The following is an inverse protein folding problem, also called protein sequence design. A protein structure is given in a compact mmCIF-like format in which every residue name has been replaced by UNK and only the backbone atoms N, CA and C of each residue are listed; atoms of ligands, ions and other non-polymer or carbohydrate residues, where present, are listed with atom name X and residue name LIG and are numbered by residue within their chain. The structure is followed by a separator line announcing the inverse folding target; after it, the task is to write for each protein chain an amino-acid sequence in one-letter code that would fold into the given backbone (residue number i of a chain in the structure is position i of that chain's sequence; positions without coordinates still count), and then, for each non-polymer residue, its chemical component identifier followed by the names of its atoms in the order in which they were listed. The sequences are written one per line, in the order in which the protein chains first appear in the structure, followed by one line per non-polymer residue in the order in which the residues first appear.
data_IF_680786377235
#
_entry.id   IF_680786377235
#
_cell.length_a   1.000
_cell.length_b   1.000
_cell.length_c   1.000
_cell.angle_alpha   90.00
_cell.angle_beta   90.00
_cell.angle_gamma   90.00
#
_symmetry.space_group_name_H-M   'P 1'
#
loop_
_entity.id
_entity.type
_entity.pdbx_description
1 polymer ?
#
# COMPACT_ATOMS: atom_id res chain seq x y z
N UNK A 1 -7.68 19.12 30.33
CA UNK A 1 -6.69 17.79 30.51
C UNK A 1 -6.57 17.02 29.34
N UNK A 2 -5.68 17.29 28.21
CA UNK A 2 -5.82 16.95 26.88
C UNK A 2 -5.51 15.13 26.91
N UNK A 3 -6.72 14.61 26.18
CA UNK A 3 -6.97 13.01 26.39
C UNK A 3 -5.56 12.15 26.82
N UNK A 4 -4.75 11.39 27.48
CA UNK A 4 -3.75 10.82 27.14
C UNK A 4 -4.22 9.97 26.18
N UNK A 5 -5.98 9.04 25.99
CA UNK A 5 -5.89 8.03 25.56
C UNK A 5 -5.54 8.31 23.68
N UNK A 6 -5.40 9.82 22.97
CA UNK A 6 -5.48 9.76 21.73
C UNK A 6 -3.87 9.22 21.49
N UNK A 7 -3.26 9.33 22.65
CA UNK A 7 -1.46 9.17 22.23
C UNK A 7 -1.25 8.02 21.69
N UNK A 8 -2.16 6.99 21.56
CA UNK A 8 -1.87 5.51 21.46
C UNK A 8 -2.80 5.03 20.17
N UNK A 9 -3.66 5.61 19.71
CA UNK A 9 -4.22 5.25 18.77
C UNK A 9 -4.17 6.31 17.29
N UNK A 10 -4.30 5.91 16.49
CA UNK A 10 -4.63 6.41 14.91
C UNK A 10 -5.86 6.14 14.26
N UNK A 11 -6.81 7.02 13.54
CA UNK A 11 -7.51 6.45 12.81
C UNK A 11 -6.78 6.54 11.19
N UNK A 12 -7.09 5.76 10.06
CA UNK A 12 -6.73 5.49 9.05
C UNK A 12 -7.93 5.52 7.79
N UNK A 13 -7.45 5.97 6.91
CA UNK A 13 -8.52 5.39 5.75
C UNK A 13 -7.16 4.92 4.52
N UNK A 14 -7.93 3.30 3.83
CA UNK A 14 -7.55 3.09 2.75
C UNK A 14 -8.86 3.43 1.76
N UNK A 15 -8.32 3.94 0.50
CA UNK A 15 -8.66 3.64 -0.54
C UNK A 15 -8.83 2.83 -1.76
N UNK A 16 -9.63 2.09 -2.28
CA UNK A 16 -9.72 1.31 -3.28
C UNK A 16 -10.72 1.43 -4.15
N UNK A 17 -9.53 1.90 -5.37
CA UNK A 17 -9.40 2.75 -7.06
C UNK A 17 -9.58 2.03 -7.64
N UNK A 18 -10.55 2.10 -8.61
CA UNK A 18 -10.25 2.20 -10.32
C UNK A 18 -9.99 2.75 -10.60
N UNK A 19 -8.27 2.90 -11.37
CA UNK A 19 -7.46 3.76 -11.73
C UNK A 19 -7.44 3.42 -13.29
N UNK A 20 -7.83 4.33 -13.89
CA UNK A 20 -7.75 5.08 -15.52
C UNK A 20 -6.45 5.20 -15.75
N UNK A 21 -6.09 5.52 -17.23
CA UNK A 21 -4.74 6.50 -17.53
C UNK A 21 -4.64 7.58 -17.63
N UNK A 22 -5.68 8.23 -17.46
CA UNK A 22 -6.16 9.69 -17.34
C UNK A 22 -6.18 9.99 -15.75
N UNK A 23 -4.93 10.41 -15.36
CA UNK A 23 -4.61 10.88 -14.18
C UNK A 23 -5.51 12.02 -13.33
N UNK A 24 -6.31 12.71 -14.11
CA UNK A 24 -6.84 13.93 -13.67
C UNK A 24 -8.40 13.19 -13.08
N UNK A 25 -9.17 12.28 -13.51
CA UNK A 25 -10.01 11.14 -13.33
C UNK A 25 -9.68 10.60 -12.01
N UNK A 26 -8.61 9.91 -11.98
CA UNK A 26 -8.30 9.57 -10.96
C UNK A 26 -7.90 10.17 -9.35
N UNK A 27 -7.09 11.49 -9.80
CA UNK A 27 -7.15 12.81 -8.63
C UNK A 27 -8.72 13.11 -8.29
N UNK A 28 -9.53 12.69 -9.34
CA UNK A 28 -10.94 13.82 -8.68
C UNK A 28 -11.75 12.35 -8.05
N UNK A 29 -11.36 11.42 -7.89
CA UNK A 29 -12.14 10.51 -7.19
C UNK A 29 -11.25 10.44 -5.82
N UNK A 30 -9.92 10.72 -5.76
CA UNK A 30 -9.06 10.55 -4.49
C UNK A 30 -9.37 11.60 -3.67
N UNK A 31 -9.45 12.63 -4.78
CA UNK A 31 -9.91 13.71 -3.68
C UNK A 31 -11.50 13.69 -3.09
N UNK A 32 -12.16 13.15 -3.48
CA UNK A 32 -13.27 13.03 -3.16
C UNK A 32 -13.67 11.99 -1.90
N UNK A 33 -12.88 11.13 -1.81
CA UNK A 33 -12.26 9.85 -0.78
C UNK A 33 -11.61 10.82 0.22
N UNK A 34 -10.53 11.57 -0.27
CA UNK A 34 -9.93 12.40 0.87
C UNK A 34 -11.05 14.00 1.73
N UNK A 35 -11.83 14.11 0.93
CA UNK A 35 -12.83 14.46 1.84
C UNK A 35 -13.75 13.69 2.95
N UNK A 36 -14.07 12.66 2.43
CA UNK A 36 -14.46 11.76 3.53
C UNK A 36 -13.66 11.22 4.79
N UNK A 37 -12.33 11.07 4.27
CA UNK A 37 -11.37 11.13 5.43
C UNK A 37 -11.11 12.05 6.47
N UNK A 38 -11.66 13.36 6.20
CA UNK A 38 -10.97 14.62 7.02
C UNK A 38 -12.40 14.79 7.76
N UNK A 39 -13.82 13.90 6.99
CA UNK A 39 -15.24 13.98 7.83
C UNK A 39 -15.57 13.21 9.22
N UNK A 40 -14.32 12.04 8.68
CA UNK A 40 -14.11 10.56 9.31
C UNK A 40 -12.72 11.13 10.59
N UNK A 41 -12.37 12.06 10.39
CA UNK A 41 -11.19 12.53 11.29
C UNK A 41 -10.25 11.86 11.08
N UNK A 42 -9.47 10.94 9.72
CA UNK A 42 -8.72 10.18 9.65
C UNK A 42 -7.15 11.05 9.72
N UNK A 43 -6.24 10.36 10.43
CA UNK A 43 -5.20 11.25 10.62
C UNK A 43 -3.99 11.13 8.78
N UNK A 44 -4.19 9.45 8.30
CA UNK A 44 -3.06 8.90 7.28
C UNK A 44 -4.58 8.27 6.24
N UNK A 45 -3.98 8.40 5.13
CA UNK A 45 -5.01 7.76 3.77
C UNK A 45 -3.91 7.07 3.27
N UNK A 46 -4.03 5.79 2.47
CA UNK A 46 -3.57 4.85 2.51
C UNK A 46 -3.95 4.55 0.89
N UNK A 47 -3.05 4.35 -0.35
CA UNK A 47 -3.34 4.33 -1.56
C UNK A 47 -2.59 3.60 -2.37
N UNK A 48 -3.61 2.38 -3.62
CA UNK A 48 -3.09 1.44 -4.11
C UNK A 48 -2.13 2.07 -4.81
N UNK A 49 -1.27 0.96 -5.23
CA UNK A 49 -0.27 0.57 -6.71
C UNK A 49 -0.52 1.51 -8.16
N UNK A 50 -0.23 1.93 -8.43
CA UNK A 50 -0.16 3.01 -9.65
C UNK A 50 -1.71 3.42 -9.93
N UNK A 51 -2.38 3.85 -8.59
CA UNK A 51 -2.99 4.88 -8.60
C UNK A 51 -3.53 6.51 -9.08
N UNK A 52 -2.20 6.59 -9.78
CA UNK A 52 -2.03 8.05 -10.50
C UNK A 52 -2.22 7.76 -11.62
N UNK A 53 -1.77 6.57 -12.71
CA UNK A 53 -2.06 6.66 -14.06
C UNK A 53 -1.85 5.08 -14.05
N UNK A 54 -2.74 3.96 -14.34
CA UNK A 54 -2.83 3.09 -14.95
C UNK A 54 -2.84 2.64 -16.49
N UNK A 55 -1.72 2.18 -16.97
CA UNK A 55 -1.72 1.67 -18.27
C UNK A 55 -2.45 0.26 -18.34
N UNK A 56 -2.07 -0.24 -19.94
CA UNK A 56 -2.24 -1.08 -19.94
C UNK A 56 -1.60 -2.39 -19.50
N UNK A 57 -0.81 -2.12 -18.96
CA UNK A 57 0.90 -2.69 -18.76
C UNK A 57 1.93 -3.44 -19.59
N UNK A 58 1.76 -2.88 -21.25
CA UNK A 58 2.71 -3.63 -22.22
C UNK A 58 3.23 -2.03 -22.12
N UNK A 59 3.37 -1.16 -21.69
CA UNK A 59 4.11 -0.26 -21.72
C UNK A 59 4.07 0.98 -20.71
N UNK A 60 5.16 1.80 -20.46
CA UNK A 60 4.75 2.58 -19.48
C UNK A 60 3.79 4.02 -19.27
N UNK A 61 2.96 4.22 -18.33
CA UNK A 61 2.44 5.25 -18.76
C UNK A 61 2.95 6.70 -19.27
N UNK A 62 2.08 7.72 -20.45
CA UNK A 62 2.92 8.68 -21.05
C UNK A 62 2.67 9.77 -19.36
N UNK A 63 2.43 9.68 -18.28
CA UNK A 63 1.80 10.32 -16.96
C UNK A 63 3.37 10.10 -16.38
N UNK A 64 4.23 10.09 -15.96
CA UNK A 64 5.26 9.61 -15.69
C UNK A 64 5.95 10.91 -15.07
N UNK A 65 5.48 10.72 -13.92
CA UNK A 65 6.94 11.39 -12.56
C UNK A 65 8.56 11.27 -13.21
N UNK A 66 8.81 12.76 -13.64
CA UNK A 66 10.29 13.29 -13.53
C UNK A 66 10.34 14.32 -12.90
N UNK A 67 11.13 13.76 -11.36
CA UNK A 67 12.16 14.62 -10.67
C UNK A 67 10.30 15.68 -10.41
N UNK A 68 10.42 16.78 -10.31
CA UNK A 68 9.36 17.24 -9.20
C UNK A 68 8.54 17.95 -10.16
N UNK A 69 8.11 17.34 -11.49
CA UNK A 69 7.01 17.94 -12.97
C UNK A 69 5.57 17.66 -11.76
N UNK A 70 5.27 18.32 -13.00
CA UNK A 70 3.48 18.84 -12.80
C UNK A 70 2.65 17.59 -11.69
N UNK A 71 3.33 16.32 -12.43
CA UNK A 71 2.71 14.89 -11.80
C UNK A 71 2.90 14.68 -10.69
N UNK A 72 4.31 14.86 -10.19
CA UNK A 72 4.84 15.05 -8.61
C UNK A 72 3.86 15.77 -8.15
N UNK A 73 4.10 17.40 -8.48
CA UNK A 73 3.13 18.42 -7.60
C UNK A 73 1.73 17.79 -7.36
N UNK A 74 1.08 17.29 -8.37
CA UNK A 74 -0.31 16.90 -8.27
C UNK A 74 -0.19 15.88 -7.42
N UNK A 75 0.66 14.55 -6.78
CA UNK A 75 0.49 13.32 -5.92
C UNK A 75 0.88 14.46 -4.37
N UNK A 76 2.15 15.35 -4.55
CA UNK A 76 1.86 16.20 -3.81
C UNK A 76 0.75 16.95 -2.84
N UNK A 77 0.10 17.67 -3.88
CA UNK A 77 -1.16 18.55 -3.31
C UNK A 77 -1.87 17.70 -2.88
N UNK A 78 -1.95 16.60 -2.56
CA UNK A 78 -3.26 15.49 -2.14
C UNK A 78 -3.00 15.49 -0.85
N UNK A 79 -1.79 15.66 -0.21
CA UNK A 79 -1.39 15.88 1.30
C UNK A 79 -1.52 17.19 1.98
N UNK A 80 -1.16 17.79 1.15
CA UNK A 80 -1.15 19.47 1.54
C UNK A 80 -2.70 20.21 1.70
N UNK A 81 -3.51 19.79 0.56
CA UNK A 81 -4.56 20.37 0.27
C UNK A 81 -6.03 19.86 1.22
N UNK A 82 -5.13 18.04 1.61
CA UNK A 82 -6.24 17.53 3.00
C UNK A 82 -5.73 17.93 4.08
N UNK A 83 -4.12 18.02 4.13
CA UNK A 83 -3.60 17.81 5.72
C UNK A 83 -3.88 16.67 6.07
N UNK A 84 -3.01 15.79 5.67
CA UNK A 84 -3.09 14.20 5.53
C UNK A 84 -1.92 13.70 5.01
N UNK A 85 -1.92 12.42 6.25
CA UNK A 85 -0.21 11.77 5.55
C UNK A 85 -1.35 10.99 4.28
N UNK A 86 -0.38 10.97 3.38
CA UNK A 86 -0.82 10.22 1.60
C UNK A 86 0.54 9.61 1.75
N UNK A 87 -0.19 8.16 2.10
CA UNK A 87 0.94 6.46 2.01
C UNK A 87 0.75 6.07 0.91
N UNK A 88 1.84 4.67 0.63
CA UNK A 88 1.92 3.33 0.32
C UNK A 88 1.65 3.51 -1.19
N UNK A 89 0.86 4.41 -1.80
CA UNK A 89 0.58 4.65 -3.42
C UNK A 89 1.52 4.76 -4.06
N UNK A 90 1.70 4.35 -4.93
CA UNK A 90 2.68 3.97 -6.18
C UNK A 90 2.40 4.82 -7.80
N UNK A 91 3.70 5.20 -8.20
CA UNK A 91 2.90 5.79 -9.84
C UNK A 91 4.70 5.19 -10.22
N UNK A 92 4.17 5.57 -11.96
CA UNK A 92 5.88 5.23 -12.65
C UNK A 92 6.36 6.32 -12.66
N UNK A 93 7.62 6.03 -12.43
CA UNK A 93 8.99 7.18 -12.17
C UNK A 93 9.86 6.80 -13.09
N UNK A 94 9.99 8.16 -13.71
CA UNK A 94 11.57 8.47 -14.61
C UNK A 94 12.86 8.46 -13.95
N UNK A 95 13.22 7.46 -13.85
CA UNK A 95 14.92 7.71 -12.83
C UNK A 95 16.14 7.47 -14.14
N UNK A 96 16.72 8.18 -14.19
CA UNK A 96 18.12 7.25 -15.18
C UNK A 96 18.35 6.94 -16.50
N UNK A 97 16.74 7.55 -17.19
CA UNK A 97 16.74 6.42 -18.37
C UNK A 97 15.67 5.37 -18.43
N UNK A 98 15.43 4.57 -16.83
CA UNK A 98 14.35 3.51 -16.53
C UNK A 98 13.20 3.65 -15.60
N UNK A 99 12.34 3.18 -15.87
CA UNK A 99 11.03 3.28 -15.08
C UNK A 99 10.90 2.89 -13.65
N UNK A 100 10.25 3.13 -12.69
CA UNK A 100 10.52 2.48 -11.40
C UNK A 100 8.65 2.57 -11.16
N UNK A 101 8.37 1.39 -10.25
CA UNK A 101 7.14 1.26 -9.66
C UNK A 101 7.13 2.18 -8.49
N UNK A 102 7.19 3.29 -8.02
CA UNK A 102 7.66 4.27 -7.11
C UNK A 102 6.38 4.36 -6.17
N UNK A 103 6.59 4.34 -4.83
CA UNK A 103 5.75 4.97 -3.53
C UNK A 103 6.00 6.09 -3.27
N UNK A 104 5.36 6.90 -3.40
CA UNK A 104 5.46 8.31 -2.77
C UNK A 104 4.66 8.55 -1.22
N UNK A 105 5.33 8.81 -0.52
CA UNK A 105 4.73 9.09 1.00
C UNK A 105 5.43 10.76 1.44
N UNK A 106 4.03 11.02 1.72
CA UNK A 106 4.19 12.58 2.15
C UNK A 106 3.04 12.86 3.66
N UNK A 107 3.79 13.85 4.09
CA UNK A 107 3.38 14.48 5.05
C UNK A 107 1.96 15.61 5.44
N UNK A 108 1.52 15.53 6.22
CA UNK A 108 0.47 16.76 5.85
C UNK A 108 0.93 18.03 5.37
N UNK A 109 1.97 18.39 5.55
CA UNK A 109 2.56 20.11 5.15
C UNK A 109 3.39 19.71 3.58
N UNK A 110 2.84 18.28 2.68
CA UNK A 110 2.80 17.59 1.66
C UNK A 110 4.90 17.57 1.43
N UNK A 111 5.38 17.47 2.87
CA UNK A 111 6.73 17.28 2.49
C UNK A 111 7.22 15.41 2.22
N UNK A 112 7.64 15.67 1.21
CA UNK A 112 8.06 13.91 1.28
C UNK A 112 8.66 13.44 2.34
N UNK A 113 8.52 12.64 2.88
CA UNK A 113 8.84 11.94 3.89
C UNK A 113 9.79 10.43 3.35
N UNK A 114 9.39 10.04 2.49
CA UNK A 114 9.94 8.74 2.01
C UNK A 114 9.92 8.32 0.85
N UNK A 115 10.21 7.69 -0.35
CA UNK A 115 10.23 7.00 -1.12
C UNK A 115 10.28 5.40 -0.90
N UNK A 116 9.70 4.75 -2.19
CA UNK A 116 9.96 3.17 -2.25
C UNK A 116 9.54 2.69 -3.37
N UNK A 117 10.82 2.30 -3.64
CA UNK A 117 10.88 1.43 -5.28
C UNK A 117 10.25 0.27 -5.00
N UNK A 118 9.40 -0.56 -5.82
CA UNK A 118 9.25 -1.69 -5.87
C UNK A 118 10.03 -3.02 -5.98
N UNK A 119 10.08 -3.67 -5.38
CA UNK A 119 11.48 -4.74 -4.94
C UNK A 119 11.61 -5.95 -5.87
N UNK A 120 10.27 -6.32 -5.53
CA UNK A 120 10.09 -7.42 -6.36
C UNK A 120 9.08 -7.42 -7.72
N UNK A 121 9.76 -7.30 -9.40
CA UNK A 121 8.50 -7.99 -9.98
C UNK A 121 7.66 -8.60 -10.37
N UNK A 122 6.25 -8.22 -10.49
CA UNK A 122 5.11 -9.54 -11.03
C UNK A 122 5.45 -9.89 -12.25
N UNK A 123 6.03 -11.50 -12.21
CA UNK A 123 5.87 -12.32 -13.40
C UNK A 123 4.74 -13.28 -13.45
N UNK A 124 3.78 -13.48 -14.37
CA UNK A 124 3.29 -14.85 -13.96
C UNK A 124 2.84 -15.36 -15.23
N UNK A 125 2.76 -16.82 -15.87
CA UNK A 125 2.49 -17.60 -16.95
C UNK A 125 0.73 -17.94 -16.46
N UNK A 126 -0.26 -16.92 -16.92
CA UNK A 126 -1.41 -17.86 -16.76
C UNK A 126 -1.99 -18.28 -18.49
N UNK A 127 -1.39 -18.84 -19.30
CA UNK A 127 -1.45 -19.41 -20.61
C UNK A 127 -2.25 -20.35 -20.04
N UNK A 128 -2.19 -20.83 -19.24
CA UNK A 128 -2.91 -22.28 -19.24
C UNK A 128 -4.41 -22.28 -18.13
N UNK A 129 -4.39 -21.05 -17.42
CA UNK A 129 -5.44 -20.51 -17.08
C UNK A 129 -6.43 -20.13 -17.96
N UNK A 130 -8.03 -19.97 -17.52
CA UNK A 130 -9.07 -19.18 -18.40
C UNK A 130 -8.68 -18.00 -19.35
N UNK A 131 -7.87 -17.05 -18.12
CA UNK A 131 -7.58 -16.06 -18.51
C UNK A 131 -6.75 -15.95 -20.23
N UNK A 132 -5.58 -16.65 -19.83
CA UNK A 132 -4.90 -16.86 -20.96
C UNK A 132 -3.78 -15.76 -21.11
N UNK A 133 -3.45 -15.25 -19.91
CA UNK A 133 -2.51 -13.99 -19.67
C UNK A 133 -0.81 -14.61 -19.38
N UNK A 134 0.06 -13.36 -19.89
CA UNK A 134 1.13 -13.89 -19.31
C UNK A 134 1.72 -11.91 -19.06
N UNK A 135 1.88 -12.26 -17.74
CA UNK A 135 2.50 -10.43 -17.18
C UNK A 135 3.37 -10.93 -16.55
N UNK A 136 4.92 -9.77 -17.33
CA UNK A 136 5.90 -9.30 -16.81
C UNK A 136 5.77 -7.91 -17.07
N UNK A 137 6.31 -7.38 -15.79
CA UNK A 137 6.16 -6.02 -14.90
C UNK A 137 7.71 -5.64 -15.38
N UNK A 138 8.82 -6.76 -15.80
CA UNK A 138 10.20 -6.56 -15.75
C UNK A 138 10.47 -5.73 -17.05
N UNK A 139 9.25 -5.99 -18.10
CA UNK A 139 9.29 -5.21 -19.60
C UNK A 139 9.11 -3.90 -19.46
N UNK A 140 8.31 -3.46 -18.34
CA UNK A 140 8.17 -1.75 -18.29
C UNK A 140 8.81 -1.42 -16.76
N UNK A 141 9.04 -1.78 -15.67
CA UNK A 141 9.66 -1.24 -14.68
C UNK A 141 10.92 -1.92 -14.43
N UNK A 142 11.74 -1.30 -13.32
CA UNK A 142 12.93 -1.67 -13.26
C UNK A 142 13.08 -1.74 -11.71
N UNK A 143 13.13 -2.94 -11.31
CA UNK A 143 13.08 -3.09 -9.83
C UNK A 143 14.20 -2.83 -8.76
N UNK A 144 13.47 -2.15 -7.52
CA UNK A 144 14.27 -1.40 -6.33
C UNK A 144 14.86 -2.46 -5.89
N UNK A 145 16.29 -2.28 -4.83
CA UNK A 145 16.78 -2.99 -4.01
C UNK A 145 16.96 -2.52 -2.38
N UNK A 146 16.02 -1.74 -1.77
CA UNK A 146 16.18 -0.98 -0.60
C UNK A 146 15.22 -0.88 0.06
N UNK A 147 14.77 -1.81 0.88
CA UNK A 147 13.71 -1.67 2.05
C UNK A 147 13.30 -0.45 2.60
N UNK A 148 12.14 -0.08 2.52
CA UNK A 148 12.18 1.37 3.81
C UNK A 148 10.98 1.58 4.55
N UNK A 149 11.11 2.21 5.32
CA UNK A 149 10.17 2.68 6.42
C UNK A 149 10.09 3.53 6.56
N UNK A 150 8.99 4.38 7.04
CA UNK A 150 8.54 5.88 7.45
C UNK A 150 7.87 5.46 8.97
N UNK A 151 8.22 6.79 9.78
CA UNK A 151 7.29 7.26 11.03
C UNK A 151 6.22 7.93 11.36
N UNK A 152 5.04 7.52 11.32
CA UNK A 152 3.77 8.64 11.53
C UNK A 152 3.66 8.52 12.57
N UNK A 153 3.51 9.56 13.47
CA UNK A 153 3.22 9.53 14.71
C UNK A 153 4.32 8.46 15.44
N UNK A 154 3.58 7.57 16.33
CA UNK A 154 4.54 6.65 16.91
C UNK A 154 4.26 5.08 16.34
N UNK A 155 3.65 5.20 15.16
CA UNK A 155 3.75 3.99 14.52
C UNK A 155 5.13 3.99 13.49
N UNK A 156 5.59 2.94 13.11
CA UNK A 156 6.89 2.75 12.08
C UNK A 156 6.02 1.91 11.48
N UNK A 157 5.72 1.99 10.31
CA UNK A 157 5.56 1.39 8.89
C UNK A 157 6.32 0.99 7.80
N UNK A 158 7.02 -0.47 7.38
CA UNK A 158 7.35 -0.87 6.56
C UNK A 158 6.12 -0.81 5.48
N UNK A 159 7.40 -0.07 3.96
CA UNK A 159 6.54 -0.11 2.83
C UNK A 159 6.77 -0.96 1.86
N UNK A 160 5.83 -1.24 1.20
CA UNK A 160 5.90 -2.26 0.65
C UNK A 160 4.91 -2.36 -1.02
N UNK A 161 5.25 -2.70 -2.28
CA UNK A 161 4.08 -2.96 -3.37
C UNK A 161 3.79 -4.32 -3.96
N UNK A 162 2.54 -4.33 -3.80
CA UNK A 162 1.85 -5.91 -4.63
C UNK A 162 2.69 -7.20 -4.22
N UNK A 163 3.83 -7.31 -5.62
CA UNK A 163 4.62 -8.35 -5.41
C UNK A 163 5.37 -8.92 -4.49
N UNK A 164 5.35 -7.96 -3.29
CA UNK A 164 6.41 -7.82 -2.70
C UNK A 164 5.75 -8.63 -1.73
N UNK A 165 4.17 -8.70 -1.33
CA UNK A 165 3.55 -9.45 -0.12
C UNK A 165 4.44 -11.17 -0.07
N UNK A 166 4.72 -11.26 -1.43
CA UNK A 166 5.12 -12.75 -1.73
C UNK A 166 6.50 -13.34 -0.65
N UNK A 167 7.20 -12.45 -0.67
CA UNK A 167 8.55 -12.38 0.73
C UNK A 167 8.57 -11.83 1.77
N UNK A 168 8.14 -13.23 2.39
CA UNK A 168 8.14 -13.00 3.99
C UNK A 168 9.67 -12.41 4.62
N UNK A 169 10.88 -12.23 4.12
CA UNK A 169 11.82 -11.93 4.55
C UNK A 169 11.87 -10.38 4.57
N UNK A 170 11.61 -9.49 3.47
CA UNK A 170 11.08 -8.27 3.68
C UNK A 170 10.14 -7.75 4.67
N UNK A 171 9.12 -8.26 5.22
CA UNK A 171 8.19 -7.85 6.43
C UNK A 171 8.96 -8.31 7.92
N UNK A 172 9.60 -9.32 7.41
CA UNK A 172 10.37 -10.13 8.49
C UNK A 172 11.78 -8.87 9.01
N UNK A 173 11.89 -8.67 8.06
CA UNK A 173 13.41 -7.39 8.33
C UNK A 173 12.77 -6.25 8.77
N UNK A 174 11.52 -5.34 8.32
CA UNK A 174 10.85 -4.26 9.11
C UNK A 174 10.56 -4.96 10.19
N UNK A 175 9.83 -5.88 10.82
CA UNK A 175 9.89 -6.58 12.43
C UNK A 175 11.18 -6.36 13.21
N UNK A 176 11.55 -6.69 12.81
CA UNK A 176 12.84 -7.16 13.75
C UNK A 176 13.58 -5.30 13.52
N UNK A 177 13.31 -4.62 12.70
CA UNK A 177 13.89 -3.17 13.04
C UNK A 177 12.78 -2.66 13.56
N UNK A 178 11.71 -3.05 14.19
CA UNK A 178 10.47 -2.54 14.82
C UNK A 178 9.40 -1.82 14.40
N UNK A 179 9.16 -2.84 13.10
CA UNK A 179 7.75 -2.27 12.45
C UNK A 179 6.29 -2.65 12.82
N UNK A 180 5.67 -1.80 12.77
CA UNK A 180 4.50 -2.30 14.14
C UNK A 180 2.76 -1.87 13.08
N UNK A 181 3.36 -1.69 12.39
CA UNK A 181 2.48 -1.41 10.82
C UNK A 181 3.53 -2.11 9.55
N UNK A 182 2.55 -2.47 8.49
CA UNK A 182 3.28 -3.20 7.37
C UNK A 182 2.44 -2.80 5.69
N UNK A 183 2.90 -1.95 5.31
CA UNK A 183 1.57 -0.83 4.34
C UNK A 183 2.01 -1.92 3.04
N UNK A 184 0.95 -2.13 2.42
CA UNK A 184 0.64 -3.21 1.17
C UNK A 184 0.16 -1.99 0.50
N UNK A 185 0.79 -1.76 -0.88
CA UNK A 185 -0.36 -0.80 -1.90
C UNK A 185 -0.43 -2.15 -3.49
N UNK A 186 -1.60 -2.50 -3.85
CA UNK A 186 -1.43 -3.53 -4.62
C UNK A 186 -2.59 -3.17 -5.55
N UNK A 187 -2.06 -4.11 -6.64
CA UNK A 187 -3.08 -4.12 -7.97
C UNK A 187 -3.26 -5.69 -8.35
N UNK A 188 -3.61 -6.79 -7.42
CA UNK A 188 -3.88 -8.07 -7.66
C UNK A 188 -4.85 -8.47 -8.59
N UNK A 189 -4.18 -9.24 -9.63
CA UNK A 189 -5.02 -9.72 -10.29
C UNK A 189 -6.36 -10.67 -9.94
N UNK A 190 -6.97 -10.69 -10.69
CA UNK A 190 -8.66 -11.55 -9.98
C UNK A 190 -8.49 -12.62 -9.85
N UNK A 191 -7.45 -13.91 -10.70
CA UNK A 191 -7.46 -15.37 -10.32
C UNK A 191 -6.21 -15.16 -8.85
N UNK A 192 -5.41 -14.38 -8.92
CA UNK A 192 -4.28 -14.57 -7.89
C UNK A 192 -5.36 -13.98 -6.70
N UNK A 193 -6.25 -12.92 -6.75
CA UNK A 193 -6.35 -12.06 -5.67
C UNK A 193 -7.50 -13.04 -4.77
N UNK A 194 -8.60 -13.96 -5.43
CA UNK A 194 -8.79 -15.04 -5.07
C UNK A 194 -8.31 -16.26 -4.13
N UNK A 195 -7.11 -16.51 -5.14
CA UNK A 195 -6.68 -17.30 -4.20
C UNK A 195 -5.75 -17.24 -3.13
N UNK A 196 -4.93 -15.98 -3.15
CA UNK A 196 -4.00 -16.16 -2.33
C UNK A 196 -4.45 -14.92 -1.54
N UNK A 197 -4.75 -13.73 -1.93
CA UNK A 197 -4.62 -12.43 -1.27
C UNK A 197 -5.04 -12.03 -0.01
N UNK A 198 -6.59 -12.74 0.62
CA UNK A 198 -6.75 -12.65 2.02
C UNK A 198 -5.62 -13.70 3.15
N UNK A 199 -5.36 -14.70 2.39
CA UNK A 199 -3.85 -15.34 3.33
C UNK A 199 -3.25 -14.89 3.57
N UNK A 200 -2.12 -14.15 2.33
CA UNK A 200 -1.16 -13.77 2.41
C UNK A 200 -1.24 -12.64 2.95
N UNK A 201 -1.84 -11.72 2.81
CA UNK A 201 -2.32 -10.45 3.90
C UNK A 201 -2.41 -10.72 5.42
N UNK A 202 -2.98 -12.05 5.64
CA UNK A 202 -3.42 -12.00 7.13
C UNK A 202 -1.86 -12.69 7.76
N UNK A 203 -1.59 -13.40 7.04
CA UNK A 203 -0.20 -14.28 7.34
C UNK A 203 0.79 -13.38 7.67
N UNK A 204 1.19 -12.25 7.01
CA UNK A 204 2.15 -10.93 7.16
C UNK A 204 1.72 -10.14 8.72
N UNK A 205 0.06 -9.94 9.04
CA UNK A 205 -0.08 -9.42 10.09
C UNK A 205 0.05 -10.52 11.30
N UNK A 206 0.28 -12.14 11.22
CA UNK A 206 -0.04 -13.04 11.91
C UNK A 206 1.43 -13.51 12.75
N UNK A 207 2.57 -13.15 11.66
CA UNK A 207 4.18 -13.65 11.58
C UNK A 207 4.94 -12.68 12.08
N UNK A 208 4.12 -11.44 11.96
CA UNK A 208 4.90 -10.13 11.75
C UNK A 208 4.56 -9.07 13.23
N UNK A 209 3.46 -9.60 14.05
CA UNK A 209 2.69 -9.13 15.22
C UNK A 209 2.25 -8.20 14.86
N UNK A 210 1.91 -7.35 13.91
CA UNK A 210 2.03 -6.05 13.28
C UNK A 210 0.51 -5.80 12.79
N UNK A 211 0.06 -4.71 12.22
CA UNK A 211 -1.01 -3.92 12.03
C UNK A 211 -0.15 -4.40 10.21
N UNK A 212 -1.49 -5.02 9.45
CA UNK A 212 -1.29 -4.89 7.34
C UNK A 212 -2.41 -3.44 7.22
N UNK A 213 -1.58 -2.73 6.44
CA UNK A 213 -2.73 -2.34 5.40
C UNK A 213 -2.56 -2.41 4.46
N UNK A 214 -3.58 -3.05 3.47
CA UNK A 214 -3.34 -3.65 2.02
C UNK A 214 -4.69 -2.83 1.19
N UNK A 215 -3.98 -1.41 0.48
CA UNK A 215 -4.74 -0.63 -0.12
C UNK A 215 -4.56 -1.72 -1.65
N UNK A 216 -5.55 -1.35 -2.44
CA UNK A 216 -5.75 -2.39 -3.34
C UNK A 216 -6.52 -1.80 -4.29
N UNK A 217 -6.02 -1.95 -5.68
CA UNK A 217 -6.83 -1.48 -6.96
C UNK A 217 -7.91 -2.80 -7.36
N UNK A 218 -9.23 -1.66 -7.34
CA UNK A 218 -10.37 -2.68 -8.21
C UNK A 218 -10.84 -2.47 -9.06
N UNK A 219 -11.37 -3.40 -10.28
CA UNK A 219 -12.40 -4.05 -10.89
C UNK A 219 -11.77 -3.89 -12.50
N UNK A 220 -12.54 -3.47 -13.42
CA UNK A 220 -12.05 -3.34 -14.89
C UNK A 220 -11.19 -1.99 -15.59
N UNK A 221 -9.80 -1.93 -15.54
CA UNK A 221 -8.74 -0.83 -15.80
C UNK A 221 -9.41 -0.08 -17.27
N UNK A 222 -8.68 -1.55 -17.94
CA UNK A 222 -8.91 -1.10 -19.56
C UNK A 222 -9.02 -3.16 -20.40
N UNK A 223 -8.49 -2.74 -21.62
CA UNK A 223 -8.90 -4.09 -21.88
C UNK A 223 -8.46 -5.72 -21.30
N UNK A 224 -7.31 -5.54 -20.84
CA UNK A 224 -6.03 -5.97 -20.31
C UNK A 224 -5.92 -6.26 -18.55
N UNK A 225 -6.34 -5.34 -18.26
CA UNK A 225 -5.98 -5.40 -16.79
C UNK A 225 -7.38 -5.06 -16.00
N UNK A 226 -7.68 -6.05 -15.24
CA UNK A 226 -8.74 -6.45 -14.36
C UNK A 226 -7.89 -7.06 -12.75
N UNK A 227 -8.60 -6.22 -12.12
CA UNK A 227 -8.24 -6.38 -10.17
C UNK A 227 -9.11 -6.27 -9.23
N UNK A 228 -8.68 -7.04 -8.29
CA UNK A 228 -9.24 -8.28 -7.65
C UNK A 228 -10.06 -7.06 -6.14
N UNK A 229 -9.57 -6.10 -6.04
CA UNK A 229 -10.09 -5.41 -5.08
C UNK A 229 -9.98 -5.49 -3.74
N UNK A 230 -11.03 -5.87 -2.53
CA UNK A 230 -10.60 -6.35 -1.34
C UNK A 230 -9.36 -5.61 -0.77
N UNK A 231 -9.27 -4.03 -0.46
CA UNK A 231 -8.72 -3.56 0.48
C UNK A 231 -8.81 -3.38 1.83
N UNK A 232 -7.90 -4.21 2.52
CA UNK A 232 -7.66 -5.26 3.79
C UNK A 232 -7.30 -3.98 4.71
N UNK A 233 -7.69 -4.01 6.16
CA UNK A 233 -6.64 -3.71 7.80
C UNK A 233 -6.98 -5.09 8.25
N UNK A 234 -5.78 -5.60 8.80
CA UNK A 234 -5.38 -6.73 9.10
C UNK A 234 -5.01 -6.68 10.57
N UNK A 235 -5.33 -6.72 11.96
CA UNK A 235 -4.70 -6.88 12.86
C UNK A 235 -3.42 -7.28 13.45
N UNK A 236 -2.94 -7.22 14.45
CA UNK A 236 -1.67 -8.28 14.64
C UNK A 236 -2.36 -9.34 15.32
N UNK A 237 -3.12 -9.96 15.63
CA UNK A 237 -3.45 -11.23 15.52
C UNK A 237 -4.23 -11.92 14.36
N UNK A 238 -4.30 -11.26 13.16
CA UNK A 238 -4.79 -12.01 12.34
C UNK A 238 -6.25 -11.41 12.31
N UNK A 239 -6.92 -11.15 12.85
CA UNK A 239 -8.50 -10.11 12.93
C UNK A 239 -8.48 -9.62 11.45
N UNK A 240 -9.45 -9.78 10.76
CA UNK A 240 -9.66 -8.47 9.42
C UNK A 240 -10.79 -7.64 9.98
N UNK A 241 -10.20 -6.45 10.54
CA UNK A 241 -10.85 -5.32 10.85
C UNK A 241 -11.44 -5.04 9.92
N UNK A 242 -11.62 -4.27 8.66
CA UNK A 242 -12.57 -3.91 7.73
C UNK A 242 -11.79 -4.50 6.36
N UNK A 243 -13.10 -5.38 5.17
CA UNK A 243 -12.60 -5.52 3.93
C UNK A 243 -13.63 -4.65 3.29
N UNK A 244 -13.31 -3.97 2.16
CA UNK A 244 -13.68 -3.22 1.21
C UNK A 244 -14.77 -3.57 0.28
N UNK A 245 -14.30 -5.22 -0.09
CA UNK A 245 -15.09 -5.72 -0.94
C UNK A 245 -15.05 -5.67 -2.25
N UNK A 246 -15.61 -5.14 -2.74
CA UNK A 246 -15.97 -4.85 -4.48
C UNK A 246 -16.32 -3.14 -4.26
N UNK A 247 -16.01 -2.52 -5.75
CA UNK A 247 -16.29 -1.14 -5.64
C UNK A 247 -15.44 0.23 -5.43
N UNK A 248 -15.18 0.87 -5.87
CA UNK A 248 -14.62 2.30 -5.35
C UNK A 248 -14.94 2.63 -3.99
N UNK A 249 -14.22 2.73 -3.54
CA UNK A 249 -14.81 2.96 -1.96
C UNK A 249 -13.40 3.51 -0.98
N UNK A 250 -13.77 4.30 0.09
CA UNK A 250 -12.75 4.79 1.39
C UNK A 250 -12.95 3.86 2.58
N UNK A 251 -12.51 2.82 2.96
CA UNK A 251 -12.94 2.20 4.43
C UNK A 251 -11.94 2.58 5.66
N UNK A 252 -12.39 2.63 6.60
CA UNK A 252 -11.65 3.55 7.76
C UNK A 252 -11.28 1.91 8.86
N UNK A 253 -10.38 2.32 9.73
CA UNK A 253 -9.71 1.59 10.87
C UNK A 253 -8.94 2.27 12.14
N UNK A 254 -9.01 1.78 13.07
CA UNK A 254 -8.20 2.12 13.71
C UNK A 254 -6.73 1.59 14.07
N UNK A 255 -5.64 2.32 14.36
CA UNK A 255 -4.76 1.60 15.01
C UNK A 255 -4.14 1.53 16.90
N UNK A 256 -3.87 0.89 17.29
CA UNK A 256 -3.76 0.95 18.65
C UNK A 256 -2.22 0.16 19.06
N UNK A 257 -1.62 1.52 19.62
CA UNK A 257 -0.33 0.23 20.93
C UNK A 257 -0.51 -0.63 21.37
N UNK A 258 -1.73 -0.16 22.32
CA UNK A 258 -2.08 -1.11 23.60
C UNK A 258 -2.54 -2.77 22.81
N UNK A 259 -3.47 -2.96 21.26
CA UNK A 259 -3.35 -3.86 21.10
C UNK A 259 -2.17 -4.90 20.26
N UNK A 260 -1.34 -3.72 19.53
CA UNK A 260 0.23 -4.40 19.29
C UNK A 260 0.91 -5.36 20.40
N UNK A 261 1.31 -4.36 21.61
CA UNK A 261 1.51 -4.66 23.06
C UNK A 261 0.90 -5.94 23.57
N UNK A 262 -0.12 -6.05 23.58
CA UNK A 262 -0.96 -6.93 24.05
C UNK A 262 -0.87 -8.38 23.43
N UNK A 263 -0.44 -8.16 22.11
CA UNK A 263 -0.95 -9.78 21.16
C UNK A 263 0.96 -9.96 21.55
N UNK A 264 1.85 -9.08 21.48
CA UNK A 264 3.14 -9.38 21.44
C UNK A 264 3.56 -10.08 22.90
N UNK A 265 2.86 -9.74 24.18
CA UNK A 265 2.81 -10.24 25.42
C UNK A 265 2.42 -11.83 25.27
N UNK A 266 1.63 -12.19 24.75
CA UNK A 266 0.68 -13.22 24.69
C UNK A 266 1.52 -14.38 23.95
N UNK A 267 1.94 -14.16 23.14
CA UNK A 267 3.03 -15.01 21.36
C UNK A 267 3.54 -14.59 21.21
N UNK A 268 5.24 -14.58 21.91
CA UNK A 268 6.33 -13.97 21.61
C UNK A 268 7.34 -14.81 20.36
N UNK A 269 6.36 -14.04 18.48
CA UNK A 269 7.24 -15.14 17.94
C UNK A 269 8.51 -13.66 17.30
N UNK A 270 8.49 -12.79 17.64
CA UNK A 270 9.58 -11.89 17.47
C UNK A 270 11.08 -12.07 17.95
N UNK A 271 11.16 -13.42 19.63
CA UNK A 271 12.14 -13.26 19.67
C UNK A 271 13.51 -13.84 18.55
N UNK A 272 14.50 -13.01 19.38
CA UNK A 272 15.65 -13.49 18.47
C UNK A 272 15.92 -14.88 17.74
N UNK A 273 16.13 -14.79 16.54
CA UNK A 273 15.98 -15.90 15.77
C UNK A 273 17.52 -17.07 16.31
N UNK A 274 18.14 -15.91 16.81
CA UNK A 274 19.86 -16.39 17.03
C UNK A 274 19.59 -17.30 18.56
N UNK A 275 18.60 -17.04 19.54
CA UNK A 275 18.24 -17.74 20.68
C UNK A 275 17.54 -19.15 20.52
N UNK A 276 17.32 -19.33 19.49
CA UNK A 276 16.60 -20.87 19.69
C UNK A 276 16.69 -21.30 18.42
N UNK A 277 18.45 -21.68 17.63
CA UNK A 277 19.10 -22.23 17.06
C UNK A 277 20.33 -22.86 17.22
#
# INVERSE_FOLDING_TARGET
MVNVKRRYQMKIGVIQLQSVLDPEINLLTIRKFLNQAKTEHAEAVFLPEVFYSMSDGTQATPHLIDGQNKHYQAIRSLAKDFQLYILGGSAATLMNGKVMNRSYNFDPDGKEIAIYDKMNLFACDLSKHPSHQIIDEGRVYTKGNTPKMIEVNNYKIGLSICFDLRFPELFRNYSSQGANVLSISSAFTVPTGKAHWHTLVRARAIENQSYVVASAQWGKHNDKMNTFGHSLVVDPWGEVLVDAEEGEKIVFAEFSLDRIKSVRERLDVLRDPKASL
#
